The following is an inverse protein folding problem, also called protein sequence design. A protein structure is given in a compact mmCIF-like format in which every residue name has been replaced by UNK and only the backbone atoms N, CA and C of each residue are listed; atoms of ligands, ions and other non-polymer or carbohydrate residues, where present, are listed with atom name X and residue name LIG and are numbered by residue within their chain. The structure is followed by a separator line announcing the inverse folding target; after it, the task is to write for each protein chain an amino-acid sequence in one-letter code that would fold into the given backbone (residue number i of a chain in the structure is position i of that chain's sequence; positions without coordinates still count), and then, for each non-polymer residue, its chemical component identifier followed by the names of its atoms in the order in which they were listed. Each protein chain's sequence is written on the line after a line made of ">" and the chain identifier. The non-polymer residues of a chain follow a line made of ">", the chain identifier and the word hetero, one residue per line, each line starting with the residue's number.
data_IF_586830784413
#
_entry.id   IF_586830784413
#
_cell.length_a   1.000
_cell.length_b   1.000
_cell.length_c   1.000
_cell.angle_alpha   90.00
_cell.angle_beta   90.00
_cell.angle_gamma   90.00
#
_symmetry.space_group_name_H-M   'P 1'
#
loop_
_entity.id
_entity.type
_entity.pdbx_description
1 polymer ?
#
# COMPACT_ATOMS: atom_id res chain seq x y z
N UNK A 1 -2.83 -23.44 0.85
CA UNK A 1 -2.76 -22.10 0.15
C UNK A 1 -4.36 -22.45 -0.66
N UNK A 2 -5.74 -22.56 0.31
CA UNK A 2 -7.02 -22.50 -0.59
C UNK A 2 -8.10 -21.48 0.68
N UNK A 3 -7.96 -21.46 1.48
CA UNK A 3 -9.01 -20.81 2.01
C UNK A 3 -8.83 -19.45 2.25
N UNK A 4 -7.81 -18.45 2.01
CA UNK A 4 -7.54 -17.24 1.37
C UNK A 4 -8.11 -16.74 0.18
N UNK A 5 -8.11 -17.33 -0.74
CA UNK A 5 -8.38 -17.44 -2.36
C UNK A 5 -9.71 -17.27 -2.13
N UNK A 6 -10.44 -18.21 -1.74
CA UNK A 6 -12.19 -18.22 -1.50
C UNK A 6 -12.92 -16.79 -1.03
N UNK A 7 -11.77 -16.65 -0.10
CA UNK A 7 -12.71 -15.58 0.99
C UNK A 7 -11.87 -14.05 -0.21
N UNK A 8 -11.06 -13.90 -1.00
CA UNK A 8 -10.70 -12.73 -1.00
C UNK A 8 -11.43 -12.97 -2.69
N UNK A 9 -12.17 -13.97 -3.38
CA UNK A 9 -12.74 -13.83 -4.65
C UNK A 9 -14.47 -13.38 -4.49
N UNK A 10 -14.68 -14.62 -3.23
CA UNK A 10 -16.04 -14.00 -2.60
C UNK A 10 -16.70 -12.20 -2.29
N UNK A 11 -15.49 -11.79 -1.69
CA UNK A 11 -15.25 -10.50 -0.99
C UNK A 11 -15.72 -9.63 -2.18
N UNK A 12 -14.51 -10.01 -3.57
CA UNK A 12 -14.76 -9.00 -5.15
C UNK A 12 -15.67 -9.13 -5.18
N UNK A 13 -16.85 -10.54 -5.23
CA UNK A 13 -17.98 -10.70 -6.10
C UNK A 13 -19.14 -10.22 -5.89
N UNK A 14 -18.61 -9.75 -4.52
CA UNK A 14 -19.85 -9.19 -3.70
C UNK A 14 -19.78 -7.76 -4.10
N UNK A 15 -18.70 -6.95 -3.58
CA UNK A 15 -19.03 -5.73 -4.06
C UNK A 15 -18.84 -5.42 -5.39
N UNK A 16 -18.33 -6.23 -6.41
CA UNK A 16 -19.52 -5.89 -7.69
C UNK A 16 -20.35 -6.12 -8.02
N UNK A 17 -21.24 -6.76 -7.21
CA UNK A 17 -22.65 -7.07 -7.18
C UNK A 17 -23.15 -6.44 -7.02
N UNK A 18 -23.01 -5.71 -5.52
CA UNK A 18 -23.41 -4.59 -4.87
C UNK A 18 -23.40 -3.18 -5.35
N UNK A 19 -22.57 -2.99 -5.81
CA UNK A 19 -21.96 -1.87 -7.01
C UNK A 19 -22.70 -2.02 -7.73
N UNK A 20 -23.07 -2.92 -9.23
CA UNK A 20 -24.09 -3.72 -10.03
C UNK A 20 -25.73 -3.05 -9.59
N UNK A 21 -25.87 -3.74 -8.18
CA UNK A 21 -27.39 -3.01 -7.78
C UNK A 21 -27.69 -2.21 -7.51
N UNK A 22 -26.60 -1.38 -7.10
CA UNK A 22 -26.47 0.65 -6.28
C UNK A 22 -27.04 0.29 -5.01
N UNK A 23 -26.60 -0.72 -4.36
CA UNK A 23 -26.76 -1.03 -3.09
C UNK A 23 -25.70 -0.24 -2.19
N UNK A 24 -24.59 0.13 -2.64
CA UNK A 24 -23.12 1.14 -2.46
C UNK A 24 -23.13 2.41 -3.42
N UNK A 25 -23.68 3.92 -3.05
CA UNK A 25 -23.34 4.88 -3.46
C UNK A 25 -22.05 5.32 -3.09
N UNK A 26 -21.90 6.63 -4.00
CA UNK A 26 -20.69 7.16 -3.95
C UNK A 26 -20.48 7.60 -2.49
N UNK A 27 -21.38 8.10 -1.38
CA UNK A 27 -21.24 8.18 -0.27
C UNK A 27 -20.86 7.37 0.69
N UNK A 28 -20.68 6.09 0.52
CA UNK A 28 -20.46 5.06 1.32
C UNK A 28 -18.20 5.09 0.83
N UNK A 29 -17.82 5.83 0.06
CA UNK A 29 -16.24 6.17 -0.38
C UNK A 29 -15.86 6.17 1.05
N UNK A 30 -15.98 6.64 2.06
CA UNK A 30 -15.10 7.11 3.17
C UNK A 30 -15.18 6.40 4.20
N UNK A 31 -16.56 5.21 4.25
CA UNK A 31 -16.41 4.05 5.22
C UNK A 31 -15.79 2.86 4.44
N UNK A 32 -15.65 3.01 3.29
CA UNK A 32 -14.79 1.97 2.70
C UNK A 32 -13.21 2.72 2.81
N UNK A 33 -13.02 3.86 2.64
CA UNK A 33 -11.88 3.18 3.06
C UNK A 33 -11.37 3.53 4.49
N UNK A 34 -11.72 3.57 5.67
CA UNK A 34 -11.67 3.42 6.81
C UNK A 34 -11.72 2.24 7.18
N UNK A 35 -12.73 1.45 6.29
CA UNK A 35 -12.62 -0.32 6.38
C UNK A 35 -11.03 -1.09 6.09
N UNK A 36 -10.39 -0.29 4.79
CA UNK A 36 -9.25 -0.49 4.55
C UNK A 36 -8.09 -0.41 5.40
N UNK A 37 -7.86 0.75 5.85
CA UNK A 37 -7.29 2.01 6.72
C UNK A 37 -6.57 0.63 7.69
N UNK A 38 -6.61 -0.65 8.49
CA UNK A 38 -6.40 -1.13 9.18
C UNK A 38 -5.58 -2.25 8.50
N UNK A 39 -5.99 -2.87 7.38
CA UNK A 39 -5.75 -3.66 6.36
C UNK A 39 -4.26 -3.04 5.77
N UNK A 40 -4.18 -2.23 5.72
CA UNK A 40 -3.03 -1.65 4.65
C UNK A 40 -2.11 -1.50 6.14
N UNK A 41 -2.30 -0.40 7.23
CA UNK A 41 -1.50 -0.65 8.35
C UNK A 41 -0.72 -1.91 8.92
N UNK A 42 -1.85 -2.79 8.70
CA UNK A 42 -0.98 -4.48 9.56
C UNK A 42 -0.15 -4.84 8.02
N UNK A 43 -0.35 -4.96 6.83
CA UNK A 43 0.23 -5.90 5.72
C UNK A 43 1.21 -4.46 5.60
N UNK A 44 1.57 -3.72 5.55
CA UNK A 44 2.83 -2.52 5.73
C UNK A 44 3.78 -2.64 7.06
N UNK A 45 2.83 -2.68 7.92
CA UNK A 45 3.74 -2.93 9.25
C UNK A 45 4.63 -4.20 9.42
N UNK A 46 3.95 -5.65 9.00
CA UNK A 46 4.37 -6.56 8.42
C UNK A 46 5.38 -6.51 7.45
N UNK A 47 5.13 -6.35 6.28
CA UNK A 47 6.22 -5.82 5.70
C UNK A 47 7.33 -5.13 5.61
N UNK A 48 7.31 -3.99 6.58
CA UNK A 48 7.96 -2.79 7.09
C UNK A 48 9.27 -3.91 7.78
N UNK A 49 8.05 -4.44 9.23
CA UNK A 49 9.67 -5.39 9.71
C UNK A 49 10.09 -6.93 9.53
N UNK A 50 9.30 -6.89 8.33
CA UNK A 50 10.32 -8.20 7.27
C UNK A 50 11.71 -7.06 6.30
N UNK A 51 11.23 -6.01 6.05
CA UNK A 51 12.08 -5.44 5.31
C UNK A 51 13.26 -4.93 6.64
N UNK A 52 13.45 -4.42 7.23
CA UNK A 52 14.10 -4.28 8.93
C UNK A 52 15.07 -5.30 9.05
N UNK A 53 13.99 -6.70 9.03
CA UNK A 53 14.94 -7.57 9.57
C UNK A 53 15.77 -8.46 8.35
N UNK A 54 15.51 -8.06 7.36
CA UNK A 54 16.47 -8.13 6.00
C UNK A 54 17.45 -7.05 6.11
N UNK A 55 17.34 -6.47 6.09
CA UNK A 55 18.76 -5.13 5.98
C UNK A 55 19.77 -5.51 7.25
N UNK A 56 19.10 -5.59 8.30
CA UNK A 56 19.79 -5.91 9.84
C UNK A 56 20.64 -7.12 9.72
N UNK A 57 19.64 -8.32 9.53
CA UNK A 57 20.27 -9.86 9.16
C UNK A 57 21.24 -9.75 7.60
N UNK A 58 21.43 -8.94 6.99
CA UNK A 58 22.18 -9.05 5.42
C UNK A 58 23.69 -8.32 6.21
N UNK A 59 23.26 -7.14 7.04
CA UNK A 59 24.45 -6.29 7.38
C UNK A 59 25.20 -7.03 8.57
N UNK A 60 24.61 -8.12 10.05
CA UNK A 60 25.16 -8.77 10.58
C UNK A 60 26.02 -10.04 10.39
N UNK A 61 25.10 -10.72 8.80
CA UNK A 61 25.92 -11.60 8.45
C UNK A 61 27.14 -11.84 7.43
N UNK A 62 27.16 -9.95 6.98
CA UNK A 62 28.01 -9.96 6.16
C UNK A 62 27.82 -9.72 4.94
N UNK A 63 26.69 -10.39 4.13
CA UNK A 63 26.46 -10.21 2.74
C UNK A 63 26.15 -9.36 2.24
N UNK A 64 25.97 -8.06 3.17
CA UNK A 64 26.15 -6.76 2.37
C UNK A 64 26.38 -5.55 3.39
N UNK A 65 27.33 -4.82 3.30
CA UNK A 65 27.54 -3.21 3.80
C UNK A 65 26.87 -2.35 3.62
N UNK A 66 26.00 -2.07 4.32
CA UNK A 66 24.83 -0.84 4.01
C UNK A 66 25.53 0.50 4.89
N UNK A 67 26.53 0.40 5.68
CA UNK A 67 27.49 1.33 5.92
C UNK A 67 27.32 1.53 7.68
N UNK A 68 27.65 2.59 8.07
CA UNK A 68 27.82 3.02 9.25
C UNK A 68 26.23 2.90 9.81
N UNK A 69 25.12 3.86 9.05
CA UNK A 69 23.94 4.34 9.02
C UNK A 69 23.02 3.03 8.38
N UNK A 70 23.23 2.49 8.66
CA UNK A 70 22.62 1.15 8.03
C UNK A 70 21.12 0.95 8.96
N UNK A 71 20.95 1.17 10.22
CA UNK A 71 20.01 1.21 10.90
C UNK A 71 18.92 2.66 10.71
N UNK A 72 19.55 3.64 9.76
CA UNK A 72 18.41 4.76 9.62
C UNK A 72 17.86 3.93 8.32
N UNK A 73 19.06 3.64 7.27
CA UNK A 73 18.38 2.84 6.19
C UNK A 73 17.43 2.20 6.26
N UNK A 74 17.30 0.80 7.23
CA UNK A 74 16.40 0.14 7.61
C UNK A 74 15.37 0.33 8.59
N UNK A 75 15.18 1.61 9.13
CA UNK A 75 14.05 2.37 9.35
C UNK A 75 13.05 3.39 8.52
N UNK A 76 14.26 3.55 7.75
CA UNK A 76 13.75 4.75 6.27
C UNK A 76 12.66 3.54 5.21
N UNK A 77 13.48 2.26 5.41
CA UNK A 77 12.38 1.16 4.44
C UNK A 77 11.50 0.61 4.86
N UNK A 78 11.38 0.18 6.19
CA UNK A 78 10.02 0.06 7.50
C UNK A 78 8.96 0.97 7.41
N UNK A 79 9.61 2.19 7.79
CA UNK A 79 8.50 3.22 7.38
C UNK A 79 7.94 3.70 6.21
N UNK A 80 8.48 3.15 5.19
CA UNK A 80 7.94 3.62 3.62
C UNK A 80 7.19 2.37 3.71
N UNK A 81 7.62 1.38 3.74
CA UNK A 81 6.64 0.24 2.72
C UNK A 81 5.22 0.19 4.17
N UNK A 82 5.09 0.40 4.64
CA UNK A 82 3.88 0.87 6.02
C UNK A 82 3.42 2.04 5.04
N UNK A 83 3.51 3.17 5.16
CA UNK A 83 2.99 4.69 3.64
C UNK A 83 2.35 4.09 2.70
N UNK A 84 3.72 3.01 1.89
CA UNK A 84 3.14 2.76 0.46
C UNK A 84 2.20 1.64 0.66
N UNK A 85 2.23 0.90 1.48
CA UNK A 85 1.33 -0.28 1.40
C UNK A 85 -0.08 -0.03 2.06
N UNK A 86 0.07 1.22 2.87
CA UNK A 86 -1.47 1.87 3.21
C UNK A 86 -2.34 2.43 2.36
N UNK A 87 -1.20 3.76 1.97
CA UNK A 87 -1.98 4.53 0.66
C UNK A 87 -2.58 3.05 -0.67
N UNK A 88 -1.83 2.32 -0.63
CA UNK A 88 -1.47 1.28 -1.99
C UNK A 88 -2.95 0.80 -1.61
N UNK A 89 -3.22 0.11 -0.91
CA UNK A 89 -4.35 -0.28 -0.25
C UNK A 89 -5.85 0.71 -0.35
N UNK A 90 -5.30 1.92 0.10
CA UNK A 90 -6.70 3.27 0.11
C UNK A 90 -6.60 3.44 -1.32
N UNK A 91 -5.71 3.40 -2.43
CA UNK A 91 -6.21 3.96 -3.71
C UNK A 91 -6.74 3.11 -4.67
N UNK A 92 -6.16 1.74 -4.16
CA UNK A 92 -7.05 0.73 -5.31
C UNK A 92 -8.28 0.73 -4.78
N UNK A 93 -8.78 0.84 -3.41
CA UNK A 93 -10.37 0.61 -3.47
C UNK A 93 -11.26 2.09 -3.79
N UNK A 94 -10.54 3.14 -3.62
CA UNK A 94 -11.06 4.26 -3.67
C UNK A 94 -10.84 4.71 -5.58
N UNK A 95 -10.23 3.69 -5.97
CA UNK A 95 -10.27 3.86 -7.71
C UNK A 95 -11.36 3.91 -8.28
N UNK A 96 -12.29 3.11 -8.30
CA UNK A 96 -13.74 3.08 -8.57
C UNK A 96 -14.34 3.71 -8.35
N UNK A 97 -14.75 4.53 -7.15
CA UNK A 97 -14.96 5.72 -6.58
C UNK A 97 -15.13 7.15 -7.06
N UNK A 98 -13.65 7.03 -7.61
CA UNK A 98 -13.14 7.99 -8.47
C UNK A 98 -13.68 8.41 -9.74
N UNK A 99 -13.16 6.96 -10.18
CA UNK A 99 -13.51 7.11 -12.05
C UNK A 99 -15.47 7.48 -11.80
N UNK A 100 -16.33 6.55 -10.78
CA UNK A 100 -17.77 6.92 -10.95
C UNK A 100 -18.45 8.71 -10.86
N UNK A 101 -17.25 9.03 -10.21
CA UNK A 101 -17.34 10.28 -9.83
C UNK A 101 -17.32 11.11 -10.77
N UNK A 102 -16.37 10.99 -11.95
CA UNK A 102 -15.40 11.83 -12.99
C UNK A 102 -16.78 11.31 -14.24
N UNK A 103 -17.56 10.29 -14.28
CA UNK A 103 -18.87 9.70 -14.98
C UNK A 103 -17.82 8.63 -15.50
N UNK A 104 -17.07 8.27 -15.71
CA UNK A 104 -16.35 6.85 -16.47
C UNK A 104 -16.94 5.98 -15.78
N UNK A 105 -16.78 4.38 -16.62
CA UNK A 105 -17.33 3.25 -16.33
C UNK A 105 -16.26 2.72 -15.21
N UNK A 106 -16.30 2.37 -13.91
CA UNK A 106 -15.28 2.05 -12.50
C UNK A 106 -14.93 0.49 -13.30
N UNK A 107 -15.48 -0.22 -13.87
CA UNK A 107 -15.31 -1.70 -14.60
C UNK A 107 -14.02 -1.06 -15.07
N UNK A 108 -13.94 0.35 -16.07
CA UNK A 108 -12.71 0.67 -16.68
C UNK A 108 -11.68 0.61 -16.27
N UNK A 109 -11.45 0.53 -14.92
CA UNK A 109 -10.23 0.52 -13.61
C UNK A 109 -9.58 -0.44 -13.73
N UNK A 110 -8.37 -0.34 -14.60
CA UNK A 110 -7.67 -1.43 -14.91
C UNK A 110 -6.19 -1.90 -13.80
N UNK A 111 -6.09 -3.15 -14.30
CA UNK A 111 -5.03 -2.87 -13.16
C UNK A 111 -3.55 -2.16 -13.11
N UNK A 112 -2.99 -2.21 -14.47
CA UNK A 112 -1.99 -1.47 -15.00
C UNK A 112 -2.14 0.27 -14.33
N UNK A 113 -3.31 0.27 -14.82
CA UNK A 113 -3.61 2.01 -14.37
C UNK A 113 -3.43 2.15 -12.59
N UNK A 114 -3.89 0.99 -11.69
CA UNK A 114 -3.86 1.35 -10.50
C UNK A 114 -2.18 1.21 -9.81
N UNK A 115 -2.05 -0.13 -10.78
CA UNK A 115 -0.44 -0.17 -10.21
C UNK A 115 0.93 1.31 -10.44
N UNK A 116 0.29 2.12 -11.73
CA UNK A 116 1.04 3.18 -12.40
C UNK A 116 1.04 4.09 -10.76
N UNK A 117 -0.58 4.40 -10.79
CA UNK A 117 -0.80 4.93 -9.98
C UNK A 117 0.41 5.25 -8.51
N UNK A 118 -0.38 3.52 -7.99
CA UNK A 118 0.58 3.36 -6.53
C UNK A 118 2.04 3.65 -6.53
N UNK A 119 2.75 3.33 -8.04
CA UNK A 119 4.20 3.58 -8.06
C UNK A 119 4.44 4.76 -7.83
N UNK A 120 4.11 5.59 -9.15
CA UNK A 120 4.22 7.06 -8.44
C UNK A 120 3.84 7.92 -6.83
N UNK A 121 2.70 7.25 -6.44
CA UNK A 121 2.51 7.78 -5.00
C UNK A 121 3.58 7.07 -3.69
N UNK A 122 3.83 5.72 -4.44
CA UNK A 122 5.15 5.25 -3.64
C UNK A 122 6.36 5.68 -3.44
N UNK A 123 6.79 5.91 -4.76
CA UNK A 123 8.28 6.43 -4.88
C UNK A 123 8.17 7.85 -3.93
N UNK A 124 6.93 8.61 -3.91
CA UNK A 124 6.74 10.23 -3.09
C UNK A 124 7.23 9.31 -1.90
N UNK A 125 6.11 8.60 -0.97
CA UNK A 125 6.21 8.42 -0.15
C UNK A 125 7.79 8.03 0.26
N UNK A 126 8.52 6.98 -0.52
CA UNK A 126 9.84 6.87 0.05
C UNK A 126 10.71 7.95 -0.02
N UNK A 127 10.50 8.79 -1.05
CA UNK A 127 12.01 9.92 -0.88
C UNK A 127 10.85 10.63 0.49
N UNK A 128 10.14 10.79 0.55
CA UNK A 128 9.38 12.19 1.53
C UNK A 128 9.90 11.15 3.11
N UNK A 129 9.91 10.19 3.24
CA UNK A 129 10.56 9.60 4.42
C UNK A 129 11.79 9.43 4.42
N UNK A 130 12.83 9.41 3.34
CA UNK A 130 14.26 9.19 3.39
C UNK A 130 14.46 10.78 3.51
N UNK A 131 13.85 11.63 2.79
CA UNK A 131 14.28 13.25 3.44
C UNK A 131 13.99 13.73 5.04
N UNK A 132 12.96 12.87 5.46
CA UNK A 132 12.67 13.67 6.81
C UNK A 132 13.86 12.42 7.69
N UNK A 133 14.24 11.37 7.68
CA UNK A 133 15.11 10.19 8.37
C UNK A 133 16.33 10.36 8.29
N UNK A 134 16.70 10.53 6.70
CA UNK A 134 18.44 10.11 6.45
C UNK A 134 18.90 12.06 6.47
N UNK A 135 17.78 13.16 6.73
CA UNK A 135 18.55 14.05 6.23
C UNK A 135 19.74 14.59 7.38
N UNK A 136 20.87 15.02 7.14
CA UNK A 136 21.33 15.38 7.89
C UNK A 136 22.77 14.36 8.03
N UNK A 137 22.29 12.90 7.79
CA UNK A 137 23.45 12.03 7.16
C UNK A 137 24.03 11.44 6.00
N UNK A 138 22.65 11.30 5.17
CA UNK A 138 22.59 10.12 3.82
C UNK A 138 22.28 11.26 2.88
N UNK A 139 21.86 12.34 2.95
CA UNK A 139 21.05 13.35 2.32
C UNK A 139 21.36 14.92 3.04
#
# INVERSE_FOLDING_TARGET
>A
MSSGGNSGSQATSLVIRALALREIGLGDWWRVALRELPTGLVLGSILGVVGICRIALWQYLGFYDYGPHWPLIAATVGAALVGIVTLGSLSGSMLPFALKRVGFDPASASAPFVATLVDVTGLVIYFSVALVILRGTLL
#
